data_IF_204566732327
#
_entry.id   IF_204566732327
#
_cell.length_a   1.000
_cell.length_b   1.000
_cell.length_c   1.000
_cell.angle_alpha   90.00
_cell.angle_beta   90.00
_cell.angle_gamma   90.00
#
_symmetry.space_group_name_H-M   'P 1'
#
loop_
_entity.id
_entity.type
_entity.pdbx_description
1 polymer ?
#
# COMPACT_ATOMS: atom_id res chain seq x y z
N UNK A 1 -18.30 36.04 8.92
CA UNK A 1 -17.41 35.34 7.49
C UNK A 1 -17.56 35.72 6.28
N UNK A 2 -16.39 36.20 5.45
CA UNK A 2 -17.45 36.64 4.35
C UNK A 2 -18.06 35.87 3.13
N UNK A 3 -18.69 36.49 2.15
CA UNK A 3 -19.10 35.98 0.72
C UNK A 3 -18.45 34.89 0.25
N UNK A 4 -17.44 35.27 0.43
CA UNK A 4 -15.82 34.20 -0.55
C UNK A 4 -16.14 32.85 0.47
N UNK A 5 -15.90 33.12 1.86
CA UNK A 5 -15.90 31.71 2.98
C UNK A 5 -16.91 31.16 2.53
N UNK A 6 -18.21 31.76 2.55
CA UNK A 6 -19.28 30.84 2.57
C UNK A 6 -19.20 29.75 1.17
N UNK A 7 -18.60 30.73 0.33
CA UNK A 7 -18.54 30.08 -1.44
C UNK A 7 -17.83 29.07 -1.65
N UNK A 8 -16.58 29.15 -0.65
CA UNK A 8 -15.34 27.92 -0.26
C UNK A 8 -15.84 26.98 0.23
N UNK A 9 -16.37 27.14 2.00
CA UNK A 9 -17.25 25.73 2.23
C UNK A 9 -18.24 25.59 1.49
N UNK A 10 -19.06 25.69 0.74
CA UNK A 10 -19.58 25.34 -0.26
C UNK A 10 -19.66 24.08 -1.28
N UNK A 11 -18.23 24.82 -1.99
CA UNK A 11 -17.40 23.85 -3.35
C UNK A 11 -16.67 22.77 -2.32
N UNK A 12 -16.17 23.29 -0.82
CA UNK A 12 -15.66 21.68 -0.20
C UNK A 12 -16.53 21.08 -0.07
N UNK A 13 -17.61 21.17 0.18
CA UNK A 13 -18.61 20.30 1.20
C UNK A 13 -19.37 19.68 -0.04
N UNK A 14 -19.06 20.40 -1.07
CA UNK A 14 -20.08 19.18 -2.16
C UNK A 14 -19.10 18.64 -2.97
N UNK A 15 -17.43 18.68 -3.20
CA UNK A 15 -16.30 17.83 -3.49
C UNK A 15 -16.31 16.78 -2.28
N UNK A 16 -16.48 16.71 -1.18
CA UNK A 16 -16.49 15.89 -0.14
C UNK A 16 -18.13 15.03 -0.22
N UNK A 17 -18.77 14.89 -0.58
CA UNK A 17 -20.03 14.78 -1.37
C UNK A 17 -19.66 13.77 -2.53
N UNK A 18 -19.40 14.16 -3.43
CA UNK A 18 -18.68 13.50 -4.22
C UNK A 18 -17.39 12.79 -4.11
N UNK A 19 -16.71 12.76 -3.38
CA UNK A 19 -15.78 11.87 -3.06
C UNK A 19 -15.95 10.93 -2.08
N UNK A 20 -17.42 10.70 -1.51
CA UNK A 20 -17.25 10.01 -0.20
C UNK A 20 -17.80 8.66 -0.76
N UNK A 21 -18.97 8.18 -1.69
CA UNK A 21 -18.62 6.69 -2.37
C UNK A 21 -17.56 6.29 -2.78
N UNK A 22 -16.39 6.97 -3.45
CA UNK A 22 -15.40 6.34 -3.95
C UNK A 22 -14.17 6.03 -3.32
N UNK A 23 -14.22 6.69 -1.73
CA UNK A 23 -12.82 6.94 -0.98
C UNK A 23 -13.22 5.38 -0.44
N UNK A 24 -13.99 4.11 -0.45
CA UNK A 24 -13.24 2.92 -0.12
C UNK A 24 -13.15 2.14 -1.58
N UNK A 25 -13.54 2.30 -2.63
CA UNK A 25 -12.43 1.56 -3.57
C UNK A 25 -11.45 2.55 -3.87
N UNK A 26 -11.10 3.49 -3.86
CA UNK A 26 -9.84 4.14 -3.74
C UNK A 26 -8.63 3.78 -2.73
N UNK A 27 -9.47 3.48 -1.66
CA UNK A 27 -8.69 3.07 -0.56
C UNK A 27 -8.20 1.60 -1.13
N UNK A 28 -9.12 0.56 -1.58
CA UNK A 28 -8.47 -0.51 -1.96
C UNK A 28 -8.04 -0.82 -3.22
N UNK A 29 -8.23 0.13 -3.77
CA UNK A 29 -6.63 -0.24 -5.05
C UNK A 29 -5.75 0.25 -4.87
N UNK A 30 -5.42 1.19 -3.80
CA UNK A 30 -3.93 1.87 -3.18
C UNK A 30 -3.39 0.80 -2.41
N UNK A 31 -4.41 -0.21 -2.20
CA UNK A 31 -3.54 -1.22 -0.49
C UNK A 31 -3.59 -2.49 -2.12
N UNK A 32 -3.97 -2.37 -3.27
CA UNK A 32 -3.94 -3.71 -4.11
C UNK A 32 -2.48 -3.13 -4.87
N UNK A 33 -2.48 -2.00 -5.38
CA UNK A 33 -1.17 -1.44 -5.39
C UNK A 33 -0.03 -1.97 -4.55
N UNK A 34 0.16 -1.31 -3.63
CA UNK A 34 0.84 -1.45 -2.64
C UNK A 34 1.26 -3.25 -2.19
N UNK A 35 0.25 -4.16 -2.39
CA UNK A 35 0.54 -5.32 -1.89
C UNK A 35 1.25 -5.84 -3.31
N UNK A 36 0.62 -5.43 -4.64
CA UNK A 36 1.77 -5.96 -5.31
C UNK A 36 3.14 -5.52 -5.90
N UNK A 37 3.30 -3.93 -5.36
CA UNK A 37 4.97 -4.14 -5.16
C UNK A 37 5.25 -4.52 -4.15
N UNK A 38 5.09 -5.01 -2.85
CA UNK A 38 5.31 -5.68 -2.26
C UNK A 38 5.63 -7.25 -2.89
N UNK A 39 4.55 -7.57 -3.08
CA UNK A 39 4.84 -9.10 -3.98
C UNK A 39 6.33 -8.88 -4.96
N UNK A 40 6.27 -7.94 -6.15
CA UNK A 40 7.38 -7.75 -6.50
C UNK A 40 8.61 -7.99 -5.95
N UNK A 41 8.82 -7.31 -5.00
CA UNK A 41 9.89 -6.63 -4.14
C UNK A 41 10.07 -8.17 -3.28
N UNK A 42 9.33 -8.51 -2.69
CA UNK A 42 9.40 -9.88 -2.05
C UNK A 42 9.64 -11.70 -2.92
N UNK A 43 9.08 -10.92 -4.45
CA UNK A 43 8.70 -12.47 -4.96
C UNK A 43 10.09 -13.92 -5.12
N UNK A 44 11.50 -13.05 -5.10
CA UNK A 44 12.34 -13.75 -5.07
C UNK A 44 12.90 -14.49 -3.94
N UNK A 45 12.08 -14.18 -2.52
CA UNK A 45 12.18 -14.80 -1.38
C UNK A 45 11.14 -16.11 -1.82
N UNK A 46 9.76 -16.02 -2.50
CA UNK A 46 9.42 -17.23 -2.67
C UNK A 46 9.44 -17.87 -3.54
N UNK A 47 10.49 -17.63 -4.31
CA UNK A 47 11.34 -18.56 -5.32
C UNK A 47 10.56 -17.77 -6.85
N UNK A 48 10.46 -16.63 -7.19
CA UNK A 48 9.54 -16.58 -8.34
C UNK A 48 10.83 -15.32 -8.77
N UNK A 49 11.11 -15.46 -10.10
CA UNK A 49 12.42 -14.83 -10.36
C UNK A 49 11.65 -13.04 -10.82
N UNK A 50 12.59 -11.98 -10.01
CA UNK A 50 12.41 -10.84 -10.21
C UNK A 50 13.49 -9.74 -11.42
N UNK A 51 12.66 -9.56 -11.96
CA UNK A 51 13.77 -8.92 -13.03
C UNK A 51 14.66 -7.92 -12.66
N UNK A 52 13.51 -6.97 -11.83
CA UNK A 52 14.15 -5.47 -11.17
C UNK A 52 15.15 -6.17 -9.99
N UNK A 53 14.83 -7.19 -9.38
CA UNK A 53 15.63 -7.58 -7.91
C UNK A 53 16.68 -6.55 -7.45
N UNK A 54 17.65 -6.61 -8.43
CA UNK A 54 18.95 -5.93 -8.54
C UNK A 54 18.73 -4.51 -8.22
N UNK A 55 18.02 -3.86 -8.62
CA UNK A 55 18.04 -2.00 -8.67
C UNK A 55 16.96 -2.18 -6.93
N UNK A 56 16.06 -3.27 -6.66
CA UNK A 56 15.10 -2.91 -5.69
C UNK A 56 15.47 -3.31 -4.44
N UNK A 57 16.98 -3.90 -3.91
CA UNK A 57 17.93 -4.58 -2.81
C UNK A 57 17.68 -2.89 -1.97
N UNK A 58 18.03 -1.95 -2.19
CA UNK A 58 17.99 -0.71 -1.23
C UNK A 58 16.85 -0.93 -0.66
N UNK A 59 15.57 -1.37 -1.53
CA UNK A 59 13.91 -0.83 -0.51
C UNK A 59 14.00 -1.55 0.37
N UNK A 60 14.77 -2.88 0.52
CA UNK A 60 14.04 -3.67 1.22
C UNK A 60 13.99 -3.42 2.81
N UNK A 61 15.18 -2.78 3.40
CA UNK A 61 15.24 -2.05 4.57
C UNK A 61 13.76 -1.37 5.41
N UNK A 62 13.47 -0.63 4.49
CA UNK A 62 12.52 0.68 4.19
C UNK A 62 11.52 -0.05 4.36
N UNK A 63 10.99 -1.02 3.78
CA UNK A 63 9.89 -2.11 3.48
C UNK A 63 9.69 -3.43 4.58
N UNK A 64 10.46 -3.41 5.74
CA UNK A 64 10.52 -4.31 6.80
C UNK A 64 10.03 -4.02 7.47
N UNK A 65 9.46 -2.62 7.64
CA UNK A 65 8.22 -2.33 8.53
C UNK A 65 6.77 -2.98 8.34
N UNK A 66 6.32 -2.84 7.00
CA UNK A 66 5.16 -3.29 6.32
C UNK A 66 5.10 -4.51 5.97
N UNK A 67 6.10 -5.54 6.26
CA UNK A 67 6.49 -6.24 5.69
C UNK A 67 5.20 -7.82 6.36
N UNK A 68 5.27 -7.67 7.92
CA UNK A 68 4.52 -8.45 8.76
C UNK A 68 2.74 -8.14 8.41
N UNK A 69 2.29 -7.15 8.16
CA UNK A 69 0.99 -6.71 8.04
C UNK A 69 0.37 -7.29 6.46
N UNK A 70 1.90 -7.17 5.31
CA UNK A 70 1.19 -7.56 3.88
C UNK A 70 1.79 -9.26 4.16
N UNK A 71 2.53 -10.14 4.67
CA UNK A 71 2.60 -11.22 4.70
C UNK A 71 0.99 -11.88 4.94
N UNK A 72 0.79 -11.65 6.53
CA UNK A 72 -0.23 -11.60 6.91
C UNK A 72 -1.40 -11.16 5.72
N UNK A 73 -1.52 -10.43 5.24
CA UNK A 73 -2.59 -10.05 4.08
C UNK A 73 -2.77 -11.19 3.22
N UNK A 74 -1.66 -11.43 2.73
CA UNK A 74 -1.30 -13.09 1.74
C UNK A 74 -2.01 -13.97 2.33
N UNK A 75 -2.48 -14.30 3.41
CA UNK A 75 -2.42 -15.44 3.67
C UNK A 75 -1.47 -16.37 4.41
N UNK A 76 -0.38 -16.14 4.87
CA UNK A 76 1.16 -16.68 5.17
C UNK A 76 0.95 -17.21 6.53
N UNK A 77 1.14 -18.07 6.56
CA UNK A 77 1.31 -19.00 8.19
C UNK A 77 2.76 -18.79 8.60
N UNK A 78 3.53 -18.56 8.17
CA UNK A 78 4.92 -18.02 8.06
C UNK A 78 5.77 -17.26 7.08
N UNK A 79 6.68 -16.41 7.48
CA UNK A 79 7.40 -15.41 6.70
C UNK A 79 8.16 -16.59 5.86
N UNK A 80 8.03 -16.11 4.33
CA UNK A 80 9.16 -16.84 3.45
C UNK A 80 10.54 -16.49 3.85
N UNK A 81 11.10 -15.11 4.80
CA UNK A 81 12.43 -14.84 4.86
C UNK A 81 13.16 -16.00 5.40
N UNK A 82 14.16 -16.37 4.70
CA UNK A 82 15.09 -17.32 5.39
C UNK A 82 16.21 -17.02 6.79
N UNK A 83 16.49 -15.55 6.92
CA UNK A 83 16.98 -14.88 7.54
C UNK A 83 16.68 -13.77 8.32
N UNK A 84 15.76 -13.70 8.31
CA UNK A 84 15.35 -13.25 9.31
C UNK A 84 13.55 -13.44 9.68
N UNK A 85 13.62 -13.50 11.11
CA UNK A 85 11.90 -14.55 11.46
C UNK A 85 10.92 -13.31 11.61
N UNK A 86 10.07 -12.97 10.66
CA UNK A 86 8.75 -12.47 11.21
C UNK A 86 7.82 -13.17 11.62
N UNK A 87 7.59 -13.62 12.47
CA UNK A 87 7.07 -14.08 13.78
C UNK A 87 7.77 -15.16 14.10
#
# INVERSE_FOLDING_TARGET
MSLLDKMKALVAFYEEVLSMPHRSEIARELRDQDDMFLFMLYSEMLGIPNPAYYYTLELYPYMMEQFHDWHLRMGMDKSPMTGFRCC
#
